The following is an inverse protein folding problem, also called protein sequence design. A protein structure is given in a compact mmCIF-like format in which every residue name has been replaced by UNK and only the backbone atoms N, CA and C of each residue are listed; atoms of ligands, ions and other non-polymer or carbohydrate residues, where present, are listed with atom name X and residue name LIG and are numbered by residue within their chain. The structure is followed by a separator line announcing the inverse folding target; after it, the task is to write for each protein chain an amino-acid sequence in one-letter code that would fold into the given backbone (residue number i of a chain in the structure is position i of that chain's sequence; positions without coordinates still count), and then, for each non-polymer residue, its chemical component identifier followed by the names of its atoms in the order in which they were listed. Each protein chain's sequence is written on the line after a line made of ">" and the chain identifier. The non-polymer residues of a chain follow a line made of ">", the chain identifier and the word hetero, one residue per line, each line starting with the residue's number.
data_IF_671823691813
#
_entry.id   IF_671823691813
#
_cell.length_a   1.000
_cell.length_b   1.000
_cell.length_c   1.000
_cell.angle_alpha   90.00
_cell.angle_beta   90.00
_cell.angle_gamma   90.00
#
_symmetry.space_group_name_H-M   'P 1'
#
loop_
_entity.id
_entity.type
_entity.pdbx_description
1 polymer ?
#
# COMPACT_ATOMS: atom_id res chain seq x y z
N UNK A 1 4.46 -14.63 -0.13
CA UNK A 1 5.88 -14.50 0.15
C UNK A 1 7.11 -14.76 0.78
N UNK A 2 7.01 -14.95 1.88
CA UNK A 2 8.09 -15.21 2.79
C UNK A 2 7.54 -16.59 3.38
N UNK A 3 6.76 -17.67 2.28
CA UNK A 3 6.74 -18.97 2.49
C UNK A 3 7.77 -19.16 1.89
N UNK A 4 7.61 -18.36 0.23
CA UNK A 4 8.78 -19.12 -0.61
C UNK A 4 9.96 -19.33 -0.62
N UNK A 5 10.59 -18.50 1.16
CA UNK A 5 11.66 -18.43 1.28
C UNK A 5 11.89 -20.49 2.26
N UNK A 6 10.52 -20.89 1.98
CA UNK A 6 10.37 -22.01 3.23
C UNK A 6 9.87 -23.49 1.99
N UNK A 7 10.49 -23.18 0.67
CA UNK A 7 9.88 -23.85 -0.65
C UNK A 7 8.75 -24.12 -0.92
N UNK A 8 7.42 -23.32 -0.16
CA UNK A 8 6.14 -23.03 -1.05
C UNK A 8 6.47 -22.49 -2.04
N UNK A 9 4.99 -22.68 -2.72
CA UNK A 9 5.29 -21.99 -4.14
C UNK A 9 5.17 -20.48 -4.24
N UNK A 10 5.31 -19.95 -5.20
CA UNK A 10 5.16 -18.20 -5.19
C UNK A 10 3.01 -18.22 -5.13
N UNK A 11 2.42 -17.31 -4.45
CA UNK A 11 1.32 -17.14 -4.33
C UNK A 11 0.80 -18.28 -2.98
N UNK A 12 1.41 -18.77 -2.97
CA UNK A 12 0.57 -19.90 -1.21
C UNK A 12 0.60 -18.62 -0.40
N UNK A 13 -1.39 -18.99 0.72
CA UNK A 13 -1.80 -18.38 1.06
C UNK A 13 -1.22 -18.43 2.58
N UNK A 14 -0.04 -18.51 2.76
CA UNK A 14 1.14 -18.82 3.93
C UNK A 14 1.27 -17.54 4.71
N UNK A 15 1.70 -17.78 6.11
CA UNK A 15 2.20 -16.70 7.04
C UNK A 15 3.30 -17.32 8.34
N UNK A 16 3.96 -16.65 9.01
CA UNK A 16 4.70 -17.17 9.80
C UNK A 16 3.51 -17.68 10.99
N UNK A 17 3.54 -18.82 11.42
CA UNK A 17 2.60 -19.15 12.55
C UNK A 17 2.91 -18.36 13.49
N UNK A 18 1.90 -18.09 14.92
CA UNK A 18 1.82 -17.55 15.94
C UNK A 18 2.49 -17.84 16.92
N UNK A 19 2.69 -19.44 16.46
CA UNK A 19 3.77 -20.48 17.64
C UNK A 19 5.39 -20.05 17.41
N UNK A 20 5.82 -19.57 16.08
CA UNK A 20 7.34 -19.41 15.53
C UNK A 20 7.40 -18.30 16.16
N UNK A 21 6.00 -16.83 15.69
CA UNK A 21 6.21 -15.89 16.30
C UNK A 21 6.75 -15.81 17.80
N UNK A 22 6.37 -16.48 18.58
CA UNK A 22 6.74 -16.78 19.79
C UNK A 22 8.12 -17.17 20.28
N UNK A 23 8.32 -18.26 19.32
CA UNK A 23 10.00 -18.68 19.67
C UNK A 23 10.68 -17.70 19.27
N UNK A 24 10.95 -16.97 18.28
CA UNK A 24 11.36 -16.47 18.14
C UNK A 24 11.93 -14.85 19.07
N UNK A 25 10.51 -15.03 20.28
CA UNK A 25 10.69 -14.04 21.47
C UNK A 25 9.96 -12.63 21.23
N UNK A 26 8.68 -12.62 20.12
CA UNK A 26 8.44 -11.43 19.94
C UNK A 26 7.16 -11.54 20.65
N UNK A 27 6.46 -10.73 21.16
CA UNK A 27 5.48 -10.90 22.35
C UNK A 27 3.98 -10.37 21.57
N UNK A 28 3.64 -10.00 20.65
CA UNK A 28 2.74 -9.34 19.89
C UNK A 28 3.20 -9.33 18.24
N UNK A 29 1.77 -9.84 17.37
CA UNK A 29 1.51 -10.00 15.81
C UNK A 29 0.88 -8.78 15.96
N UNK A 30 0.70 -7.81 15.24
CA UNK A 30 -0.16 -7.02 14.59
C UNK A 30 -0.12 -6.54 12.66
N UNK A 31 -1.02 -6.91 12.48
CA UNK A 31 -1.02 -7.03 10.66
C UNK A 31 -1.15 -5.31 10.52
N UNK A 32 -0.22 -5.08 9.35
CA UNK A 32 -0.39 -3.23 9.50
C UNK A 32 -1.69 -2.66 8.38
N UNK A 33 -2.22 -3.78 7.79
CA UNK A 33 -3.45 -3.76 7.17
C UNK A 33 -4.61 -2.66 7.37
N UNK A 34 -5.19 -2.72 9.03
CA UNK A 34 -5.15 -1.56 9.32
C UNK A 34 -5.22 -0.53 9.16
N UNK A 35 -3.99 -0.23 9.38
CA UNK A 35 -3.21 1.11 9.43
C UNK A 35 -3.04 1.56 8.19
N UNK A 36 -2.70 0.79 6.67
CA UNK A 36 -3.03 1.11 5.14
C UNK A 36 -4.54 1.79 5.59
N UNK A 37 -5.51 1.34 5.41
CA UNK A 37 -6.74 1.77 5.49
C UNK A 37 -7.02 2.88 5.98
N UNK A 38 -6.45 3.07 7.33
CA UNK A 38 -6.99 4.37 7.61
C UNK A 38 -5.82 5.50 7.09
N UNK A 39 -4.58 4.98 6.17
CA UNK A 39 -4.31 6.01 5.40
C UNK A 39 -4.61 5.77 4.17
N UNK A 40 -5.68 5.55 3.53
CA UNK A 40 -6.80 5.24 2.26
C UNK A 40 -7.62 6.13 2.45
N UNK A 41 -8.35 5.67 3.65
CA UNK A 41 -9.36 6.75 4.16
C UNK A 41 -9.18 8.39 4.08
N UNK A 42 -7.77 8.61 4.52
CA UNK A 42 -6.96 9.76 4.93
C UNK A 42 -6.60 10.89 3.62
N UNK A 43 -6.62 9.56 2.69
CA UNK A 43 -5.65 10.39 0.93
C UNK A 43 -7.34 10.77 0.04
N UNK A 44 -8.12 9.64 0.65
CA UNK A 44 -9.81 10.13 0.03
C UNK A 44 -10.02 11.48 0.11
N UNK A 45 -10.01 11.24 1.86
CA UNK A 45 -10.50 12.44 2.41
C UNK A 45 -9.65 14.21 1.82
N UNK A 46 -8.74 14.08 1.04
CA UNK A 46 -7.60 14.84 0.92
C UNK A 46 -7.87 14.96 -0.72
N UNK A 47 -8.15 14.04 -1.50
CA UNK A 47 -8.77 13.98 -2.34
C UNK A 47 -10.07 15.39 -2.71
N UNK A 48 -11.40 14.80 -1.99
CA UNK A 48 -12.11 15.61 -1.81
C UNK A 48 -12.04 17.14 -1.51
N UNK A 49 -11.45 17.22 -0.26
CA UNK A 49 -10.78 18.56 -0.06
C UNK A 49 -10.24 19.45 -1.44
N UNK A 50 -9.25 18.32 -1.62
CA UNK A 50 -8.53 19.27 -3.02
C UNK A 50 -9.45 19.42 -3.79
N UNK A 51 -10.49 18.88 -4.43
CA UNK A 51 -11.17 19.09 -5.44
C UNK A 51 -12.29 20.65 -4.99
N UNK A 52 -12.94 20.49 -3.69
CA UNK A 52 -13.51 21.83 -3.53
C UNK A 52 -12.65 23.33 -3.33
N UNK A 53 -11.40 23.09 -3.66
CA UNK A 53 -10.43 24.34 -3.05
C UNK A 53 -9.41 24.14 -4.48
N UNK A 54 -9.61 23.35 -5.19
CA UNK A 54 -9.25 22.97 -6.83
C UNK A 54 -7.56 24.07 -6.64
N UNK A 55 -7.23 23.15 -5.91
CA UNK A 55 -5.55 23.85 -5.52
C UNK A 55 -4.05 23.19 -6.10
N UNK A 56 -3.94 21.88 -6.21
CA UNK A 56 -2.99 21.12 -7.04
C UNK A 56 -3.07 20.15 -7.74
N UNK A 57 -2.86 20.21 -8.45
CA UNK A 57 -2.58 19.28 -9.59
C UNK A 57 -1.40 18.89 -10.30
N UNK A 58 -1.12 17.18 -10.54
CA UNK A 58 -2.00 16.11 -10.01
C UNK A 58 -1.45 15.86 -8.58
N UNK A 59 -2.65 15.37 -7.50
CA UNK A 59 -2.07 14.90 -6.53
C UNK A 59 -1.19 13.45 -6.70
N UNK A 60 -0.44 13.22 -5.59
CA UNK A 60 0.84 12.14 -6.04
C UNK A 60 0.44 11.26 -4.85
N UNK A 61 -0.23 9.74 -4.63
CA UNK A 61 -0.14 9.18 -3.58
C UNK A 61 1.18 9.11 -2.83
N UNK A 62 1.38 8.79 -1.68
CA UNK A 62 2.34 8.59 -0.23
C UNK A 62 3.09 7.74 -0.59
N UNK A 63 1.90 6.59 -0.64
CA UNK A 63 2.03 5.45 -0.69
C UNK A 63 3.08 4.53 -0.75
N UNK A 64 4.44 5.13 -1.41
CA UNK A 64 5.69 4.35 -1.55
C UNK A 64 6.92 4.84 -1.72
N UNK A 65 7.52 5.19 -0.42
CA UNK A 65 8.38 5.84 -0.24
C UNK A 65 9.28 6.45 -1.07
N UNK A 66 10.02 5.26 -1.62
CA UNK A 66 10.88 5.38 -2.95
C UNK A 66 10.46 6.15 -3.89
N UNK A 67 9.37 6.06 -4.41
CA UNK A 67 8.74 7.31 -5.43
C UNK A 67 8.74 8.76 -4.67
N UNK A 68 7.80 8.94 -3.86
CA UNK A 68 8.22 9.97 -2.85
C UNK A 68 9.23 10.95 -2.68
N UNK A 69 10.24 9.73 -2.53
CA UNK A 69 11.63 10.26 -2.16
C UNK A 69 12.37 10.26 -3.95
N UNK A 70 12.29 10.15 -5.35
CA UNK A 70 12.45 9.97 -6.15
C UNK A 70 11.79 11.47 -6.72
N UNK A 71 10.98 11.90 -6.77
CA UNK A 71 9.96 13.23 -6.55
C UNK A 71 10.68 14.33 -5.63
N UNK A 72 11.02 14.01 -5.27
CA UNK A 72 11.93 15.22 -3.78
C UNK A 72 13.42 15.58 -4.32
N UNK A 73 13.53 14.45 -5.00
CA UNK A 73 15.26 14.79 -5.99
C UNK A 73 15.05 15.42 -7.12
N UNK A 74 14.31 14.65 -8.28
CA UNK A 74 14.66 14.81 -9.44
C UNK A 74 13.07 15.81 -10.26
N UNK A 75 11.96 16.01 -9.27
CA UNK A 75 11.42 16.86 -9.80
C UNK A 75 10.91 17.54 -8.19
N UNK A 76 11.26 18.19 -7.75
CA UNK A 76 11.11 19.07 -6.31
C UNK A 76 9.85 19.79 -6.65
N UNK A 77 9.20 20.43 -7.80
CA UNK A 77 8.18 20.72 -8.37
C UNK A 77 6.99 20.32 -8.01
N UNK A 78 6.74 19.22 -8.14
CA UNK A 78 5.91 18.34 -7.75
C UNK A 78 6.07 17.97 -6.13
N UNK A 79 7.27 17.86 -5.44
CA UNK A 79 6.51 17.93 -3.98
C UNK A 79 5.22 17.95 -3.52
N UNK A 80 5.18 19.45 -3.13
CA UNK A 80 3.78 19.63 -2.85
C UNK A 80 2.32 18.99 -3.44
N UNK A 81 2.94 18.31 -4.50
CA UNK A 81 1.84 17.24 -5.45
C UNK A 81 1.62 16.25 -4.59
N UNK A 82 2.47 15.73 -3.41
CA UNK A 82 2.75 14.44 -2.77
C UNK A 82 1.57 14.66 -1.51
N UNK A 83 0.73 13.99 -1.49
CA UNK A 83 -0.49 13.86 -0.91
C UNK A 83 -0.07 13.54 0.74
N UNK A 84 -0.27 14.62 1.59
CA UNK A 84 0.23 14.84 3.14
C UNK A 84 -0.60 14.12 4.24
N UNK A 85 -0.65 12.52 4.19
CA UNK A 85 -1.59 11.89 5.18
C UNK A 85 -0.60 10.81 5.53
N UNK A 86 -0.41 11.22 6.83
CA UNK A 86 0.19 10.08 7.71
C UNK A 86 0.57 8.67 6.92
N UNK A 87 1.67 8.16 7.48
CA UNK A 87 1.87 6.55 6.51
C UNK A 87 1.53 5.54 7.51
N UNK A 88 0.91 4.10 7.15
CA UNK A 88 0.72 3.57 8.04
C UNK A 88 1.62 2.68 9.17
N UNK A 89 2.98 2.95 9.40
CA UNK A 89 4.14 3.12 10.10
C UNK A 89 4.02 4.68 11.33
N UNK A 90 3.40 5.44 10.78
CA UNK A 90 3.09 6.79 11.62
C UNK A 90 1.95 6.68 12.64
N UNK A 91 0.78 5.67 11.42
CA UNK A 91 -0.35 5.57 12.19
C UNK A 91 -0.13 4.09 13.09
N UNK A 92 0.33 3.07 12.74
CA UNK A 92 0.94 2.19 13.83
C UNK A 92 1.77 2.57 15.47
N UNK A 93 2.77 3.32 15.31
CA UNK A 93 3.85 3.58 16.27
C UNK A 93 2.75 4.85 17.32
N UNK A 94 2.00 5.55 16.71
CA UNK A 94 0.85 6.19 17.43
C UNK A 94 -0.01 5.88 17.90
N UNK A 95 -0.59 4.85 17.66
CA UNK A 95 -1.57 4.18 18.48
C UNK A 95 -0.91 2.84 19.79
N UNK A 96 0.73 2.50 19.06
CA UNK A 96 1.03 1.35 20.57
C UNK A 96 1.84 2.22 21.39
N UNK A 97 1.81 3.89 21.41
CA UNK A 97 1.82 4.54 22.16
C UNK A 97 3.72 3.96 22.96
N UNK A 98 4.24 3.49 22.15
CA UNK A 98 5.69 2.94 22.70
C UNK A 98 6.30 2.33 23.26
N UNK A 99 5.01 1.00 23.22
CA UNK A 99 5.12 0.58 24.41
C UNK A 99 5.88 -0.68 23.85
N UNK A 100 7.45 -0.53 24.38
CA UNK A 100 8.51 -1.63 23.65
C UNK A 100 9.53 -1.64 22.51
N UNK A 101 9.69 -2.76 21.77
CA UNK A 101 10.25 -2.36 20.84
C UNK A 101 9.53 -2.86 19.14
N UNK A 102 9.79 -2.21 18.34
CA UNK A 102 8.78 -2.45 16.72
C UNK A 102 9.44 -2.54 16.32
N UNK A 103 9.10 -4.14 15.27
CA UNK A 103 10.08 -4.50 14.47
C UNK A 103 8.81 -4.77 13.29
N UNK A 104 9.08 -4.23 12.02
CA UNK A 104 8.11 -3.83 10.91
C UNK A 104 8.69 -5.23 9.86
N UNK A 105 7.60 -6.48 9.53
CA UNK A 105 8.34 -6.84 8.64
C UNK A 105 7.46 -6.15 6.98
N UNK A 106 8.52 -6.10 6.05
CA UNK A 106 8.43 -5.43 4.83
C UNK A 106 8.75 -5.73 3.52
N UNK A 107 8.28 -5.88 2.62
CA UNK A 107 8.81 -6.15 1.35
C UNK A 107 9.76 -5.11 0.62
N UNK A 108 9.70 -3.83 1.20
CA UNK A 108 10.29 -2.65 0.96
C UNK A 108 11.62 -1.70 1.60
N UNK A 109 12.82 -2.27 1.01
CA UNK A 109 13.78 -1.52 1.35
C UNK A 109 13.84 -0.48 1.75
N UNK A 110 13.24 0.38 1.26
CA UNK A 110 13.25 1.82 1.22
C UNK A 110 12.60 2.16 2.55
N UNK A 111 11.41 1.27 2.96
CA UNK A 111 11.03 1.62 4.59
C UNK A 111 11.91 1.84 5.50
N UNK A 112 13.05 1.38 5.26
CA UNK A 112 14.30 1.41 6.08
C UNK A 112 14.88 2.70 6.45
N UNK A 113 14.75 3.66 4.78
CA UNK A 113 15.11 4.53 5.07
C UNK A 113 14.04 5.90 5.27
N UNK A 114 12.49 5.10 4.72
CA UNK A 114 11.37 6.32 5.52
C UNK A 114 11.60 6.28 7.23
N UNK A 115 11.45 5.11 8.00
CA UNK A 115 11.43 5.52 9.04
C UNK A 115 12.51 6.21 9.72
N UNK A 116 13.51 6.41 9.22
CA UNK A 116 15.11 7.60 9.65
C UNK A 116 14.49 8.77 9.62
N UNK A 117 13.97 8.97 8.09
CA UNK A 117 14.21 10.01 7.43
C UNK A 117 12.64 11.22 7.84
N UNK A 118 11.78 10.22 8.29
CA UNK A 118 10.26 10.84 9.38
C UNK A 118 10.57 10.41 10.27
N UNK A 119 11.44 10.48 11.61
CA UNK A 119 11.87 9.90 12.72
C UNK A 119 10.78 9.19 13.28
N UNK A 120 9.83 8.12 12.40
CA UNK A 120 8.90 6.72 13.13
C UNK A 120 9.40 6.26 13.98
N UNK A 121 8.85 6.20 15.14
CA UNK A 121 9.29 5.22 16.37
C UNK A 121 9.00 3.97 16.19
N UNK A 122 10.08 3.20 15.05
CA UNK A 122 10.10 1.94 14.39
C UNK A 122 11.55 1.62 14.65
N UNK A 123 11.70 0.29 15.70
CA UNK A 123 12.89 -0.03 16.21
C UNK A 123 13.92 -0.78 14.84
N UNK A 124 13.32 -1.62 14.00
CA UNK A 124 13.76 -2.59 12.59
C UNK A 124 12.67 -2.72 12.25
N UNK A 125 13.20 -2.49 10.64
CA UNK A 125 12.47 -2.46 9.63
C UNK A 125 13.36 -4.43 8.65
N UNK A 126 12.25 -5.19 8.80
CA UNK A 126 13.10 -6.55 8.41
C UNK A 126 12.72 -6.88 6.60
N UNK A 127 13.23 -6.73 5.53
CA UNK A 127 12.78 -7.38 4.74
C UNK A 127 12.39 -8.78 5.23
N UNK A 128 11.80 -9.37 3.95
CA UNK A 128 10.80 -10.75 3.59
C UNK A 128 12.21 -12.01 3.61
N UNK A 129 13.45 -11.57 3.30
CA UNK A 129 14.55 -12.36 2.87
C UNK A 129 14.97 -12.31 4.50
N UNK A 130 15.38 -11.14 5.04
CA UNK A 130 16.23 -10.74 6.48
C UNK A 130 15.28 -11.71 7.48
N UNK A 131 13.68 -11.29 7.23
CA UNK A 131 13.09 -12.36 8.23
C UNK A 131 13.27 -13.77 8.02
N UNK A 132 13.15 -14.60 7.05
CA UNK A 132 13.46 -15.95 6.38
C UNK A 132 14.69 -16.83 6.86
N UNK A 133 15.90 -15.64 7.09
CA UNK A 133 17.31 -16.15 6.99
C UNK A 133 16.89 -16.15 8.41
N UNK A 134 16.04 -15.19 9.82
CA UNK A 134 16.26 -15.08 11.13
C UNK A 134 15.49 -15.96 11.59
N UNK A 135 14.56 -16.72 11.11
CA UNK A 135 13.43 -17.71 11.10
C UNK A 135 14.72 -19.21 11.13
N UNK A 136 15.08 -19.21 10.26
CA UNK A 136 16.01 -20.62 9.56
C UNK A 136 17.09 -20.04 10.63
N UNK A 137 17.57 -19.60 10.76
CA UNK A 137 18.86 -19.17 12.06
C UNK A 137 18.48 -19.90 13.57
N UNK A 138 17.18 -19.78 13.69
CA UNK A 138 16.41 -19.86 15.14
C UNK A 138 15.82 -21.55 14.69
N UNK A 139 16.12 -22.05 13.36
CA UNK A 139 15.62 -24.10 13.66
C UNK A 139 14.22 -23.42 12.70
N UNK A 140 13.54 -22.56 12.47
CA UNK A 140 12.91 -22.66 11.60
C UNK A 140 12.55 -23.09 10.47
N UNK A 141 11.38 -24.17 10.18
CA UNK A 141 10.95 -25.37 9.00
C UNK A 141 10.22 -24.61 8.26
N UNK A 142 9.47 -25.56 7.05
CA UNK A 142 8.85 -25.28 6.74
C UNK A 142 7.21 -25.39 7.37
N UNK A 143 7.50 -25.98 8.60
CA UNK A 143 6.07 -26.15 9.89
C UNK A 143 6.08 -24.82 10.15
N UNK A 144 7.26 -23.93 10.05
CA UNK A 144 6.65 -22.33 10.89
C UNK A 144 5.87 -22.02 9.99
N UNK A 145 5.63 -22.08 8.78
CA UNK A 145 4.35 -21.28 7.92
C UNK A 145 3.19 -21.69 8.00
N UNK A 146 2.19 -21.08 8.54
CA UNK A 146 0.38 -21.77 8.55
C UNK A 146 -0.20 -21.40 7.50
N UNK A 147 -1.25 -22.18 7.10
CA UNK A 147 -2.02 -21.56 5.79
C UNK A 147 -2.77 -20.22 6.86
N UNK A 148 -2.99 -19.23 5.87
CA UNK A 148 -3.86 -17.77 6.32
C UNK A 148 -5.02 -18.88 6.56
N UNK A 149 -6.04 -18.23 7.44
CA UNK A 149 -7.28 -18.05 7.12
C UNK A 149 -7.85 -16.86 6.51
N UNK A 150 -8.44 -17.71 5.12
CA UNK A 150 -9.16 -16.48 4.50
C UNK A 150 -10.55 -16.53 4.62
N UNK A 151 -10.86 -16.69 5.64
CA UNK A 151 -12.45 -16.11 6.08
C UNK A 151 -12.43 -14.99 6.36
N UNK A 152 -11.72 -13.88 6.47
CA UNK A 152 -11.79 -12.56 6.70
C UNK A 152 -10.66 -11.82 6.39
N UNK A 153 -10.04 -11.50 5.00
CA UNK A 153 -8.58 -10.89 5.02
C UNK A 153 -9.72 -9.31 4.65
N UNK A 154 -8.36 -8.20 5.19
CA UNK A 154 -8.50 -7.09 4.79
C UNK A 154 -8.32 -6.57 3.35
N UNK A 155 -9.29 -5.65 2.92
CA UNK A 155 -9.33 -5.27 1.49
C UNK A 155 -8.07 -4.60 1.22
N UNK A 156 -7.42 -3.93 2.05
CA UNK A 156 -5.84 -3.10 1.81
C UNK A 156 -5.03 -4.46 1.00
N UNK A 157 -5.30 -5.71 1.15
CA UNK A 157 -4.28 -6.56 0.32
C UNK A 157 -4.13 -5.94 -1.09
N UNK A 158 -5.38 -5.40 -1.28
CA UNK A 158 -4.64 -4.27 -3.00
C UNK A 158 -3.69 -3.78 -2.82
N UNK A 159 -3.76 -3.06 -1.96
CA UNK A 159 -2.57 -1.83 -1.92
C UNK A 159 -1.00 -2.62 -2.28
N UNK A 160 -0.78 -3.54 -2.10
CA UNK A 160 0.71 -4.23 -2.57
C UNK A 160 0.62 -4.91 -3.73
N UNK A 161 -0.44 -4.56 -5.12
CA UNK A 161 -0.56 -4.57 -6.31
C UNK A 161 -0.59 -2.93 -7.19
N UNK A 162 0.25 -3.05 -7.84
CA UNK A 162 0.31 -1.83 -8.91
C UNK A 162 -1.15 -1.39 -9.34
N UNK A 163 -2.04 -0.57 -8.76
CA UNK A 163 -3.25 -0.07 -9.24
C UNK A 163 -4.20 -0.06 -8.23
N UNK A 164 -3.74 -1.12 -6.86
CA UNK A 164 -4.48 -1.40 -6.29
C UNK A 164 -4.84 -0.17 -4.77
N UNK A 165 -4.20 0.85 -4.91
CA UNK A 165 -4.09 1.70 -3.81
C UNK A 165 -5.25 2.93 -4.91
N UNK A 166 -4.97 3.10 -5.71
CA UNK A 166 -6.17 4.03 -6.49
C UNK A 166 -7.51 3.03 -6.82
N UNK A 167 -7.71 1.56 -6.62
CA UNK A 167 -9.14 0.90 -6.59
C UNK A 167 -9.56 1.35 -5.22
N UNK A 168 -8.69 1.27 -4.21
CA UNK A 168 -9.16 1.01 -2.80
C UNK A 168 -9.69 2.60 -2.82
N UNK A 169 -8.78 3.60 -3.06
CA UNK A 169 -9.18 5.09 -2.88
C UNK A 169 -9.94 5.30 -3.68
N UNK A 170 -10.91 4.87 -4.89
CA UNK A 170 -11.89 5.48 -5.58
C UNK A 170 -12.79 4.87 -4.99
N UNK A 171 -13.05 3.74 -4.68
CA UNK A 171 -13.94 2.72 -3.56
C UNK A 171 -14.21 3.67 -2.64
N UNK A 172 -13.02 4.18 -1.96
CA UNK A 172 -13.90 4.94 -0.17
C UNK A 172 -14.18 6.05 -0.76
N UNK A 173 -13.76 6.89 -1.94
CA UNK A 173 -14.39 8.21 -2.05
C UNK A 173 -15.90 7.85 -3.07
N UNK A 174 -16.50 7.03 -3.34
CA UNK A 174 -17.37 6.49 -3.48
C UNK A 174 -18.43 6.34 -2.34
N UNK A 175 -18.05 5.69 -1.54
CA UNK A 175 -18.74 5.34 -0.48
C UNK A 175 -19.02 5.66 0.66
N UNK A 176 -18.05 7.17 0.38
CA UNK A 176 -18.14 8.39 1.63
C UNK A 176 -18.94 9.04 0.78
N UNK A 177 -18.95 9.77 -0.27
CA UNK A 177 -20.48 10.57 -1.19
C UNK A 177 -21.56 9.71 -1.14
N UNK A 178 -21.61 8.18 -1.02
CA UNK A 178 -22.82 7.65 -1.25
C UNK A 178 -23.05 7.09 -2.63
N UNK A 179 -22.15 7.24 -3.40
CA UNK A 179 -21.97 7.04 -4.74
C UNK A 179 -22.03 5.29 -5.04
N UNK A 180 -22.72 4.80 -5.85
CA UNK A 180 -22.57 3.23 -6.53
C UNK A 180 -21.04 3.18 -7.17
N UNK A 181 -20.29 2.33 -7.13
CA UNK A 181 -19.37 2.17 -8.36
C UNK A 181 -19.52 0.84 -9.34
N UNK A 182 -19.59 0.98 -10.32
CA UNK A 182 -19.87 0.30 -11.64
C UNK A 182 -17.72 -0.75 -11.49
N UNK A 183 -18.21 -1.94 -11.14
CA UNK A 183 -17.09 -2.83 -11.37
C UNK A 183 -16.04 -2.66 -12.56
N UNK A 184 -16.60 -2.57 -13.93
CA UNK A 184 -16.21 -2.25 -14.99
C UNK A 184 -15.33 -1.59 -14.92
N UNK A 185 -15.71 -0.29 -14.47
CA UNK A 185 -14.69 0.67 -14.45
C UNK A 185 -13.23 0.71 -14.13
N UNK A 186 -13.26 -0.39 -13.06
CA UNK A 186 -11.54 -0.73 -11.82
C UNK A 186 -11.27 -1.74 -12.52
N UNK A 187 -11.79 -2.65 -13.25
CA UNK A 187 -11.20 -3.95 -13.58
C UNK A 187 -9.71 -3.13 -15.14
N UNK A 188 -10.02 -2.39 -14.96
CA UNK A 188 -8.60 -1.59 -16.10
C UNK A 188 -7.37 -1.55 -15.22
N UNK A 189 -7.56 -1.04 -13.84
CA UNK A 189 -6.64 -0.91 -12.90
C UNK A 189 -5.85 -2.07 -12.85
N UNK A 190 -6.68 -3.25 -13.04
CA UNK A 190 -5.45 -4.45 -12.30
C UNK A 190 -4.75 -5.40 -14.16
N UNK A 191 -4.78 -5.06 -14.91
CA UNK A 191 -4.19 -5.20 -15.69
C UNK A 191 -2.62 -5.20 -15.45
N UNK A 192 -2.26 -6.98 -15.08
CA UNK A 192 -0.75 -7.01 -15.00
C UNK A 192 0.71 -6.70 -15.95
N UNK A 193 0.25 -6.41 -17.22
CA UNK A 193 1.04 -6.33 -18.57
C UNK A 193 1.43 -4.79 -18.87
N UNK A 194 0.53 -3.93 -18.13
CA UNK A 194 0.91 -2.63 -17.94
C UNK A 194 1.54 -1.99 -17.22
N UNK A 195 2.72 -1.30 -17.61
CA UNK A 195 3.33 -0.59 -16.37
C UNK A 195 2.99 1.05 -16.16
N UNK A 196 2.23 1.23 -17.13
CA UNK A 196 1.34 2.67 -16.95
C UNK A 196 -0.30 2.69 -17.10
N UNK A 197 -0.90 2.99 -16.48
CA UNK A 197 -2.43 2.31 -17.16
C UNK A 197 -3.38 4.01 -16.61
N UNK A 198 -3.94 4.27 -17.75
CA UNK A 198 -4.43 5.47 -17.23
C UNK A 198 -5.66 5.06 -17.41
N UNK A 199 -6.89 6.06 -16.71
CA UNK A 199 -8.58 6.03 -16.18
C UNK A 199 -8.84 6.59 -15.98
N UNK A 200 -9.79 7.26 -16.53
CA UNK A 200 -10.98 8.62 -15.83
C UNK A 200 -12.13 8.23 -15.17
N UNK A 201 -12.65 8.93 -14.61
CA UNK A 201 -14.04 8.89 -14.07
C UNK A 201 -14.77 9.94 -13.70
N UNK A 202 -15.77 10.42 -13.26
CA UNK A 202 -16.69 11.21 -12.90
C UNK A 202 -16.88 11.29 -11.19
N UNK A 203 -16.52 12.14 -10.54
CA UNK A 203 -16.86 12.14 -9.22
C UNK A 203 -17.18 13.65 -9.04
N UNK A 204 -18.29 13.65 -8.22
CA UNK A 204 -19.27 14.76 -8.23
C UNK A 204 -19.50 15.38 -9.66
N UNK A 205 -19.70 14.98 -10.57
CA UNK A 205 -19.65 15.29 -12.28
C UNK A 205 -18.72 16.38 -12.77
N UNK A 206 -17.73 15.96 -12.47
CA UNK A 206 -15.84 16.19 -12.84
C UNK A 206 -15.35 15.45 -13.07
N UNK A 207 -14.91 15.16 -14.19
CA UNK A 207 -14.14 14.11 -14.93
C UNK A 207 -13.01 14.36 -14.45
N UNK A 208 -12.00 13.05 -13.44
CA UNK A 208 -10.96 13.00 -12.54
C UNK A 208 -9.96 12.10 -13.59
N UNK A 209 -8.72 12.07 -13.73
CA UNK A 209 -7.98 11.66 -14.58
C UNK A 209 -6.89 10.80 -13.50
N UNK A 210 -7.23 9.83 -13.74
CA UNK A 210 -6.02 9.10 -12.88
C UNK A 210 -5.06 8.17 -13.40
N UNK A 211 -3.63 8.19 -12.82
CA UNK A 211 -2.31 7.51 -13.86
C UNK A 211 -2.20 6.72 -12.84
N UNK A 212 -1.68 5.49 -12.83
CA UNK A 212 -0.86 4.02 -11.95
C UNK A 212 0.39 3.90 -12.66
N UNK A 213 1.38 4.14 -11.91
CA UNK A 213 2.66 4.08 -12.82
C UNK A 213 3.54 2.57 -11.88
N UNK A 214 4.11 1.70 -12.63
CA UNK A 214 5.15 0.86 -12.55
C UNK A 214 6.27 1.08 -12.85
N UNK A 215 7.18 1.19 -12.24
CA UNK A 215 8.61 1.66 -11.93
C UNK A 215 8.80 3.46 -11.94
N UNK A 216 9.86 3.72 -11.49
CA UNK A 216 10.06 5.29 -11.39
C UNK A 216 10.56 5.86 -12.78
N UNK A 217 11.00 4.50 -13.93
CA UNK A 217 11.10 5.28 -15.37
C UNK A 217 9.88 5.67 -16.15
N UNK A 218 8.79 5.15 -15.43
CA UNK A 218 7.18 5.29 -15.63
C UNK A 218 6.76 6.71 -15.13
N UNK A 219 7.28 6.83 -13.85
CA UNK A 219 6.70 8.02 -13.32
C UNK A 219 7.54 9.25 -13.69
N UNK A 220 8.91 8.60 -14.19
CA UNK A 220 9.62 9.96 -14.82
C UNK A 220 8.59 10.62 -16.36
N UNK A 221 8.07 9.90 -17.36
CA UNK A 221 7.85 9.73 -18.51
C UNK A 221 6.36 10.96 -17.95
N UNK A 222 5.69 10.14 -17.01
CA UNK A 222 4.62 11.02 -16.50
C UNK A 222 4.25 12.42 -16.14
N UNK A 223 5.62 12.27 -15.29
CA UNK A 223 5.82 13.65 -14.91
C UNK A 223 6.45 14.56 -15.55
N UNK A 224 6.88 14.18 -16.52
CA UNK A 224 7.38 15.40 -17.34
C UNK A 224 6.25 15.32 -18.61
N UNK A 225 5.43 14.81 -18.89
CA UNK A 225 4.23 14.96 -19.56
C UNK A 225 3.64 16.17 -18.37
N UNK A 226 3.02 15.77 -17.91
CA UNK A 226 2.32 16.76 -16.98
C UNK A 226 2.89 18.26 -16.79
N UNK A 227 4.58 18.38 -17.19
CA UNK A 227 5.33 19.61 -17.33
C UNK A 227 4.75 20.17 -18.64
N UNK A 228 4.94 19.15 -19.38
CA UNK A 228 4.00 19.69 -20.88
C UNK A 228 2.55 19.89 -21.15
N UNK A 229 1.73 19.77 -19.94
CA UNK A 229 0.49 19.94 -20.25
C UNK A 229 -0.39 19.40 -20.20
N UNK A 230 -0.22 18.08 -19.86
CA UNK A 230 -0.88 16.81 -19.79
C UNK A 230 -1.68 16.46 -18.63
N UNK A 231 -2.64 16.74 -18.78
CA UNK A 231 -3.92 16.69 -17.91
C UNK A 231 -4.10 15.52 -16.70
N UNK A 232 -3.42 15.56 -15.43
CA UNK A 232 -3.66 14.58 -14.55
C UNK A 232 -3.64 15.09 -13.20
N UNK A 233 -5.31 14.58 -13.09
CA UNK A 233 -5.84 14.78 -11.08
C UNK A 233 -5.16 13.62 -10.09
N UNK A 234 -4.55 12.85 -10.66
CA UNK A 234 -4.26 11.76 -9.74
C UNK A 234 -3.36 10.76 -10.04
N UNK A 235 -2.13 10.59 -9.62
CA UNK A 235 -0.90 9.66 -9.84
C UNK A 235 -0.83 8.55 -8.62
N UNK A 236 -1.21 7.17 -9.07
CA UNK A 236 -0.51 6.54 -8.29
C UNK A 236 1.23 5.72 -8.55
N UNK A 237 1.64 6.36 -7.72
CA UNK A 237 3.46 5.97 -7.96
C UNK A 237 4.03 4.64 -7.83
N UNK A 238 4.40 3.92 -8.48
CA UNK A 238 5.08 2.61 -7.46
C UNK A 238 6.68 2.13 -7.86
N UNK A 239 7.52 2.41 -7.59
CA UNK A 239 8.97 2.05 -7.52
C UNK A 239 9.24 1.02 -8.39
N UNK A 240 8.94 -0.37 -7.76
CA UNK A 240 8.60 -1.60 -8.21
C UNK A 240 7.64 -2.22 -9.46
N UNK A 241 7.90 -2.67 -10.37
CA UNK A 241 7.10 -3.62 -11.36
C UNK A 241 5.75 -3.91 -10.66
N UNK A 242 4.80 -4.06 -10.97
CA UNK A 242 3.21 -4.29 -10.63
C UNK A 242 3.07 -4.03 -9.18
N UNK A 243 3.84 -3.14 -8.29
CA UNK A 243 3.92 -3.03 -7.04
C UNK A 243 4.76 -3.34 -5.83
N UNK A 244 4.20 -3.46 -5.05
CA UNK A 244 4.82 -3.87 -3.68
C UNK A 244 5.18 -5.78 -4.00
N UNK A 245 4.88 -6.50 -4.42
CA UNK A 245 4.75 -7.79 -4.78
C UNK A 245 6.15 -8.28 -5.47
N UNK A 246 6.94 -6.73 -5.59
CA UNK A 246 8.03 -7.03 -6.39
C UNK A 246 9.20 -6.40 -5.60
N UNK A 247 8.45 -5.90 -4.48
CA UNK A 247 9.69 -5.17 -3.75
C UNK A 247 11.14 -5.47 -3.50
N UNK A 248 11.80 -4.55 -3.57
CA UNK A 248 13.54 -4.76 -3.50
C UNK A 248 13.77 -5.66 -2.13
N UNK A 249 12.66 -6.18 -0.78
CA UNK A 249 12.59 -7.43 0.01
C UNK A 249 12.23 -8.89 -0.35
N UNK A 250 12.21 -8.86 -1.11
CA UNK A 250 10.83 -10.23 -1.53
C UNK A 250 12.17 -11.31 -2.00
N UNK A 251 11.72 -12.41 -2.09
CA UNK A 251 12.54 -13.46 -2.32
C UNK A 251 13.36 -13.49 -3.48
N UNK A 252 14.38 -13.99 -3.73
CA UNK A 252 15.64 -13.99 -5.00
C UNK A 252 15.14 -15.28 -6.11
N UNK A 253 14.91 -15.61 -7.53
CA UNK A 253 14.73 -14.63 -8.18
C UNK A 253 13.10 -14.19 -7.99
N UNK A 254 13.10 -12.10 -8.21
CA UNK A 254 11.65 -11.99 -8.49
C UNK A 254 11.47 -11.72 -9.84
N UNK A 255 10.69 -12.63 -10.71
CA UNK A 255 10.66 -12.56 -11.63
C UNK A 255 9.33 -12.34 -12.70
N UNK A 256 8.75 -12.38 -13.49
CA UNK A 256 6.98 -12.13 -13.89
C UNK A 256 6.70 -13.48 -13.46
N UNK A 257 6.51 -14.57 -13.55
CA UNK A 257 6.03 -15.25 -13.05
C UNK A 257 5.62 -15.70 -11.61
N UNK A 258 6.54 -15.52 -10.60
CA UNK A 258 6.53 -14.86 -9.17
C UNK A 258 5.26 -13.79 -9.22
N UNK A 259 5.74 -12.83 -9.63
CA UNK A 259 4.84 -11.53 -9.42
C UNK A 259 3.28 -11.67 -10.05
N UNK A 260 3.13 -12.46 -11.16
CA UNK A 260 2.59 -13.02 -11.68
C UNK A 260 1.26 -13.54 -10.35
N UNK A 261 1.64 -14.64 -9.95
CA UNK A 261 1.51 -15.34 -9.00
C UNK A 261 1.16 -14.94 -7.74
N UNK A 262 1.83 -13.62 -7.60
CA UNK A 262 1.64 -12.95 -6.22
C UNK A 262 0.26 -12.07 -6.37
N UNK A 263 0.51 -11.89 -7.87
CA UNK A 263 -0.94 -10.48 -7.91
C UNK A 263 -2.29 -11.70 -7.61
N UNK A 264 -2.50 -12.70 -8.48
CA UNK A 264 -3.34 -13.40 -8.66
C UNK A 264 -3.71 -13.87 -7.25
N UNK A 265 -3.01 -14.71 -6.46
CA UNK A 265 -2.99 -14.63 -4.95
C UNK A 265 -3.86 -13.65 -4.49
N UNK A 266 -3.37 -12.23 -4.75
CA UNK A 266 -4.23 -11.08 -3.98
C UNK A 266 -5.46 -10.89 -4.05
N UNK A 267 -5.74 -10.83 -5.72
CA UNK A 267 -7.11 -10.97 -6.31
C UNK A 267 -7.73 -12.01 -6.15
N UNK A 268 -7.12 -13.12 -5.84
CA UNK A 268 -8.65 -14.41 -6.05
C UNK A 268 -8.99 -14.21 -4.23
N UNK A 269 -7.64 -13.70 -3.07
CA UNK A 269 -8.10 -13.48 -1.70
C UNK A 269 -9.08 -12.08 -1.88
N UNK A 270 -9.05 -11.12 -2.57
CA UNK A 270 -9.49 -9.92 -2.38
C UNK A 270 -11.02 -10.11 -3.22
N UNK A 271 -10.92 -10.84 -4.04
CA UNK A 271 -12.46 -11.05 -4.60
C UNK A 271 -13.70 -12.23 -3.65
N UNK A 272 -13.07 -12.62 -2.96
CA UNK A 272 -14.10 -13.46 -1.89
C UNK A 272 -14.30 -12.86 -0.94
N UNK A 273 -13.68 -11.38 -0.72
CA UNK A 273 -14.60 -10.37 0.55
C UNK A 273 -15.70 -9.70 0.37
N UNK A 274 -15.96 -9.88 1.71
CA UNK A 274 -17.55 -9.03 1.86
C UNK A 274 -17.48 -8.11 2.16
N UNK A 275 -16.30 -7.28 2.34
CA UNK A 275 -15.97 -6.04 2.09
C UNK A 275 -14.56 -5.62 1.72
N UNK A 276 -15.02 -4.11 0.87
CA UNK A 276 -14.28 -4.32 -0.85
C UNK A 276 -13.47 -3.03 -0.31
N UNK A 277 -13.89 -2.17 0.83
CA UNK A 277 -13.66 -1.14 0.97
C UNK A 277 -12.95 -0.98 2.52
N UNK A 278 -11.86 0.08 3.06
CA UNK A 278 -11.68 0.22 4.30
C UNK A 278 -13.04 0.96 4.93
N UNK A 279 -13.83 2.05 4.32
CA UNK A 279 -14.17 2.68 4.81
C UNK A 279 -15.79 2.44 5.27
N UNK A 280 -16.22 0.65 4.91
CA UNK A 280 -17.17 -0.12 5.26
C UNK A 280 -16.79 -0.17 6.74
N UNK A 281 -15.59 -0.35 6.76
CA UNK A 281 -15.28 -1.15 8.49
C UNK A 281 -15.61 -0.17 10.08
N UNK A 282 -16.56 -0.37 10.64
CA UNK A 282 -16.66 0.66 11.26
C UNK A 282 -15.40 0.95 12.41
N UNK A 283 -14.46 -0.42 12.70
CA UNK A 283 -13.48 -0.05 13.37
C UNK A 283 -12.44 1.05 12.68
N UNK A 284 -12.22 1.03 11.62
CA UNK A 284 -11.77 2.28 10.73
C UNK A 284 -12.01 3.29 10.60
N UNK A 285 -13.61 3.24 10.79
CA UNK A 285 -14.27 5.24 10.87
C UNK A 285 -14.01 5.64 12.07
N UNK A 286 -14.04 4.72 13.17
CA UNK A 286 -13.98 5.28 14.15
C UNK A 286 -12.21 5.87 14.69
N UNK A 287 -11.39 4.48 14.57
CA UNK A 287 -10.03 4.43 14.72
C UNK A 287 -9.74 6.23 13.73
N UNK A 288 -10.15 6.38 12.17
CA UNK A 288 -10.01 7.61 11.46
C UNK A 288 -10.09 8.71 12.12
N UNK A 289 -10.96 8.84 12.88
CA UNK A 289 -11.66 10.06 13.74
C UNK A 289 -10.86 10.02 14.71
N UNK A 290 -10.34 9.12 15.76
CA UNK A 290 -9.95 9.33 16.64
C UNK A 290 -7.86 9.63 15.88
N UNK A 291 -7.40 9.14 15.29
CA UNK A 291 -5.90 8.98 15.28
C UNK A 291 -5.74 9.86 13.66
N UNK A 292 -6.44 10.37 13.04
CA UNK A 292 -6.22 11.08 11.91
C UNK A 292 -7.10 12.52 11.99
N UNK A 293 -8.58 12.37 12.60
CA UNK A 293 -9.28 13.20 12.06
C UNK A 293 -9.70 14.25 13.12
N UNK A 294 -8.44 13.83 14.35
CA UNK A 294 -8.03 15.24 15.31
C UNK A 294 -6.82 16.37 14.57
N UNK A 295 -6.81 16.01 12.90
CA UNK A 295 -5.91 17.15 12.84
C UNK A 295 -6.78 18.37 12.15
N UNK A 296 -7.44 19.07 13.09
CA UNK A 296 -7.62 19.94 12.80
C UNK A 296 -7.05 21.19 12.17
N UNK A 297 -7.46 21.52 11.07
CA UNK A 297 -6.52 22.96 9.73
C UNK A 297 -5.43 23.05 10.75
N UNK A 298 -4.58 23.11 9.94
CA UNK A 298 -3.20 24.24 9.90
C UNK A 298 -2.68 24.46 8.26
#
# INVERSE_FOLDING_TARGET
>A
ALSEEFWYAPGSVKEISEEEIIKLGFKRITGTSFFTGLSIVAEAHEILRNLENDSVKPLISPACPAASEFIEKFFPEFKKNIIKVPSQLQLLTKESGNKGKIVVLSQCIAKKKEIKSKNINVDYVLSVREMARFIKKKGGTPDSMEFVDIENPSPEILDYVSGGRTELVIRTLFNINGYKLEESIIANLRDFTKKTKNFSLKINNQEFNFVVTSTLGELRKVLEAVKFGEKIDYIEARACPNGCISGGGMPIPTNETKRLARSEMIYSVYDKLKLKDPWESPEIRDAYQKLVGTVKER
#
